data_IF_824805123946
#
_entry.id   IF_824805123946
#
_cell.length_a   1.000
_cell.length_b   1.000
_cell.length_c   1.000
_cell.angle_alpha   90.00
_cell.angle_beta   90.00
_cell.angle_gamma   90.00
#
_symmetry.space_group_name_H-M   'P 1'
#
loop_
_entity.id
_entity.type
_entity.pdbx_description
1 polymer ?
#
# COMPACT_ATOMS: atom_id res chain seq x y z
N UNK A 1 3.01 5.12 8.30
CA UNK A 1 2.67 6.26 7.47
C UNK A 1 0.99 6.13 7.13
N UNK A 2 0.30 4.90 6.52
CA UNK A 2 -0.79 4.73 7.04
C UNK A 2 -1.70 5.03 8.13
N UNK A 3 -1.32 4.63 9.12
CA UNK A 3 -1.94 4.90 10.39
C UNK A 3 -1.63 6.52 10.87
N UNK A 4 -0.67 7.29 10.02
CA UNK A 4 -0.50 9.09 10.24
C UNK A 4 -1.59 9.21 8.90
N UNK A 5 -1.79 8.62 8.06
CA UNK A 5 -2.67 9.61 6.96
C UNK A 5 -4.26 9.66 7.65
N UNK A 6 -4.93 8.76 8.68
CA UNK A 6 -6.09 9.04 8.74
C UNK A 6 -6.21 9.91 9.76
N UNK A 7 -5.59 10.05 10.54
CA UNK A 7 -5.96 11.49 11.21
C UNK A 7 -5.30 12.91 10.57
N UNK A 8 -4.60 12.98 9.11
CA UNK A 8 -3.98 14.18 8.96
C UNK A 8 -5.54 14.39 7.79
N UNK A 9 -5.93 13.17 6.92
CA UNK A 9 -7.60 13.67 6.47
C UNK A 9 -8.70 14.11 7.64
N UNK A 10 -8.87 13.43 8.89
CA UNK A 10 -9.60 14.04 9.60
C UNK A 10 -9.49 15.27 10.00
N UNK A 11 -8.07 15.74 10.09
CA UNK A 11 -7.56 17.19 10.48
C UNK A 11 -8.17 18.15 9.26
N UNK A 12 -8.15 17.63 7.72
CA UNK A 12 -7.74 18.43 6.97
C UNK A 12 -9.26 18.99 6.65
N UNK A 13 -10.30 17.91 7.18
CA UNK A 13 -11.81 17.85 7.52
C UNK A 13 -12.12 18.89 8.42
N UNK A 14 -11.85 19.25 9.32
CA UNK A 14 -11.98 20.26 10.29
C UNK A 14 -11.72 21.30 10.37
N UNK A 15 -10.07 21.51 9.24
CA UNK A 15 -9.45 22.90 9.21
C UNK A 15 -9.77 23.25 7.74
N UNK A 16 -10.70 22.98 6.98
CA UNK A 16 -10.88 23.78 5.91
C UNK A 16 -11.72 24.32 5.70
N UNK A 17 -11.19 25.63 5.83
CA UNK A 17 -12.17 27.12 5.77
C UNK A 17 -11.32 27.52 3.83
N UNK A 18 -12.56 27.64 2.82
CA UNK A 18 -12.22 27.23 1.67
C UNK A 18 -11.22 28.11 1.30
N UNK A 19 -9.76 28.95 1.64
CA UNK A 19 -8.87 29.67 0.18
C UNK A 19 -7.81 29.03 1.27
N UNK A 20 -7.34 28.87 1.61
CA UNK A 20 -5.88 28.94 2.86
C UNK A 20 -4.65 27.71 2.26
N UNK A 21 -3.47 28.12 2.14
CA UNK A 21 -2.33 27.41 1.62
C UNK A 21 -1.74 26.46 2.65
N UNK A 22 -2.65 26.52 3.66
CA UNK A 22 -2.69 25.40 4.86
C UNK A 22 -2.92 23.96 3.94
N UNK A 23 -4.54 24.18 2.96
CA UNK A 23 -4.83 23.09 2.39
C UNK A 23 -4.07 22.42 1.55
N UNK A 24 -2.87 23.08 0.69
CA UNK A 24 -1.94 22.70 -0.34
C UNK A 24 -0.72 21.84 0.43
N UNK A 25 -0.09 22.12 1.72
CA UNK A 25 0.71 21.88 2.73
C UNK A 25 0.21 20.44 2.97
N UNK A 26 -1.46 20.52 3.43
CA UNK A 26 -1.57 18.80 4.19
C UNK A 26 -1.38 18.27 3.07
N UNK A 27 -2.37 18.46 1.76
CA UNK A 27 -1.83 17.27 0.34
C UNK A 27 -0.83 16.82 0.03
N UNK A 28 0.29 17.66 0.29
CA UNK A 28 1.51 17.67 -0.04
C UNK A 28 2.19 16.78 0.93
N UNK A 29 1.29 17.05 2.60
CA UNK A 29 1.61 15.65 3.38
C UNK A 29 1.22 14.26 3.40
N UNK A 30 -0.03 14.31 2.57
CA UNK A 30 -1.03 13.38 2.47
C UNK A 30 -0.31 12.52 1.32
N UNK A 31 0.00 13.59 0.60
CA UNK A 31 0.50 12.83 -1.18
C UNK A 31 1.82 11.98 -0.70
N UNK A 32 2.89 12.61 0.27
CA UNK A 32 4.08 11.78 0.35
C UNK A 32 3.88 10.59 1.24
N UNK A 33 3.21 10.73 2.21
CA UNK A 33 2.73 9.75 2.89
C UNK A 33 2.25 8.42 2.63
N UNK A 34 1.67 8.84 1.82
CA UNK A 34 1.12 7.84 0.60
C UNK A 34 2.13 7.15 -0.07
N UNK A 35 2.68 8.01 -1.32
CA UNK A 35 3.75 7.72 -2.32
C UNK A 35 4.78 6.72 -1.66
N UNK A 36 5.04 6.76 -0.11
CA UNK A 36 5.82 6.23 0.29
C UNK A 36 5.63 4.89 0.27
N UNK A 37 4.73 4.78 1.55
CA UNK A 37 4.43 3.09 1.12
C UNK A 37 4.01 2.17 0.06
N UNK A 38 3.47 2.76 -1.39
CA UNK A 38 3.17 2.57 -2.32
C UNK A 38 4.79 2.27 -3.21
N UNK A 39 5.40 3.05 -3.00
CA UNK A 39 6.63 3.02 -3.79
C UNK A 39 7.87 1.66 -2.70
N UNK A 40 7.68 1.46 -1.26
CA UNK A 40 8.17 0.70 -0.68
C UNK A 40 7.70 -1.10 -0.56
N UNK A 41 6.42 -0.96 -1.35
CA UNK A 41 5.95 -2.33 -1.62
C UNK A 41 6.15 -2.70 -2.80
N UNK A 42 6.69 -2.02 -3.81
CA UNK A 42 6.39 -2.44 -5.03
C UNK A 42 8.26 -2.41 -5.54
N UNK A 43 9.26 -1.86 -4.67
CA UNK A 43 10.74 -2.46 -4.60
C UNK A 43 10.71 -3.13 -3.66
N UNK A 44 9.84 -3.62 -2.49
CA UNK A 44 10.34 -4.52 -1.69
C UNK A 44 10.13 -5.67 -2.56
N UNK A 45 8.59 -6.16 -2.89
CA UNK A 45 8.14 -7.39 -3.65
C UNK A 45 9.25 -7.79 -4.69
N UNK A 46 9.81 -6.25 -5.68
CA UNK A 46 10.75 -6.56 -6.70
C UNK A 46 12.49 -6.73 -5.83
N UNK A 47 12.56 -6.75 -5.32
CA UNK A 47 14.04 -6.86 -4.47
C UNK A 47 13.58 -8.47 -4.22
N UNK A 48 12.71 -8.92 -3.32
CA UNK A 48 12.21 -10.26 -2.84
C UNK A 48 12.28 -10.98 -4.11
N UNK A 49 11.54 -10.97 -5.13
CA UNK A 49 11.47 -11.65 -6.15
C UNK A 49 12.91 -12.01 -6.71
N UNK A 50 13.86 -10.62 -6.92
CA UNK A 50 15.19 -11.16 -7.32
C UNK A 50 15.98 -11.53 -6.74
N UNK A 51 15.48 -11.91 -5.69
CA UNK A 51 17.01 -12.88 -4.71
C UNK A 51 16.11 -14.65 -4.40
N UNK A 52 15.20 -14.83 -5.31
CA UNK A 52 14.49 -16.40 -5.12
C UNK A 52 15.42 -17.64 -5.96
N UNK A 53 15.80 -18.12 -5.68
CA UNK A 53 16.80 -19.13 -6.55
C UNK A 53 15.71 -19.88 -7.79
N UNK A 54 14.66 -19.85 -7.41
CA UNK A 54 13.81 -20.10 -8.43
C UNK A 54 13.42 -19.11 -9.68
N UNK A 55 14.19 -18.38 -9.66
CA UNK A 55 14.12 -16.83 -10.49
C UNK A 55 15.33 -16.39 -10.87
N UNK A 56 16.39 -16.66 -9.99
CA UNK A 56 17.52 -16.83 -10.22
C UNK A 56 17.92 -16.97 -11.72
N UNK A 57 17.95 -16.44 -12.56
CA UNK A 57 19.04 -16.32 -14.32
C UNK A 57 17.83 -16.50 -15.17
N UNK A 58 16.42 -16.69 -14.61
CA UNK A 58 15.13 -16.79 -16.01
C UNK A 58 14.41 -14.82 -15.48
N UNK A 59 14.96 -14.51 -16.60
CA UNK A 59 14.74 -12.82 -16.48
C UNK A 59 13.39 -12.95 -16.72
N UNK A 60 13.37 -13.42 -17.99
CA UNK A 60 11.32 -13.10 -18.38
C UNK A 60 10.39 -13.66 -17.60
N UNK A 61 10.54 -14.52 -16.45
CA UNK A 61 9.47 -14.61 -15.54
C UNK A 61 9.91 -13.78 -14.05
N UNK A 62 10.93 -13.07 -14.41
CA UNK A 62 10.52 -11.52 -13.20
C UNK A 62 10.52 -10.70 -14.15
N UNK A 63 10.72 -10.17 -14.99
CA UNK A 63 9.91 -9.44 -16.00
C UNK A 63 8.15 -9.39 -16.16
N UNK A 64 7.89 -10.54 -16.16
CA UNK A 64 6.30 -11.04 -16.02
C UNK A 64 5.74 -10.82 -14.76
N UNK A 65 6.33 -10.89 -13.46
CA UNK A 65 6.13 -10.74 -12.35
C UNK A 65 5.94 -9.15 -11.85
N UNK A 66 7.08 -8.58 -12.58
CA UNK A 66 7.38 -6.74 -12.44
C UNK A 66 6.09 -6.46 -13.33
N UNK A 67 5.73 -7.05 -14.51
CA UNK A 67 4.63 -5.95 -15.52
C UNK A 67 3.05 -6.13 -14.80
N UNK A 68 2.71 -7.42 -14.03
CA UNK A 68 1.80 -7.36 -13.85
C UNK A 68 1.67 -6.51 -12.20
N UNK A 69 3.03 -6.74 -11.76
CA UNK A 69 3.13 -5.70 -10.31
C UNK A 69 2.58 -4.14 -11.01
N UNK A 70 2.95 -3.20 -12.02
CA UNK A 70 3.32 -2.15 -11.79
C UNK A 70 2.28 -2.11 -12.98
N UNK A 71 1.03 -2.91 -13.63
CA UNK A 71 -0.20 -2.92 -13.88
C UNK A 71 -0.71 -2.92 -13.12
N UNK A 72 -1.32 -3.44 -12.26
CA UNK A 72 -1.76 -2.82 -10.87
C UNK A 72 -1.83 -1.88 -10.27
N UNK A 73 -0.52 -1.26 -10.08
CA UNK A 73 -0.31 -0.07 -10.05
C UNK A 73 -1.20 0.81 -11.07
N UNK A 74 -0.71 1.28 -12.54
CA UNK A 74 -1.40 1.59 -13.42
C UNK A 74 -3.28 1.54 -13.15
N UNK A 75 -3.47 0.42 -12.88
CA UNK A 75 -4.97 0.12 -12.58
C UNK A 75 -6.10 1.03 -11.29
N UNK A 76 -4.91 1.03 -10.32
CA UNK A 76 -5.29 1.82 -9.29
C UNK A 76 -5.01 3.59 -9.20
N UNK A 77 -4.42 3.61 -10.25
CA UNK A 77 -3.95 5.16 -10.31
C UNK A 77 -5.44 5.53 -11.73
N UNK A 78 -6.00 4.82 -12.26
CA UNK A 78 -6.86 5.20 -12.92
C UNK A 78 -8.64 5.24 -12.36
N UNK A 79 -8.49 4.16 -11.26
CA UNK A 79 -9.95 3.78 -10.64
C UNK A 79 -9.71 4.75 -9.64
N UNK A 80 -9.27 5.41 -9.11
CA UNK A 80 -8.79 6.51 -8.27
C UNK A 80 -9.84 7.94 -8.83
N UNK A 81 -9.65 8.55 -9.76
CA UNK A 81 -9.99 9.30 -10.55
C UNK A 81 -11.59 9.10 -11.32
N UNK A 82 -11.81 7.42 -11.53
CA UNK A 82 -12.78 7.20 -12.13
C UNK A 82 -14.02 7.30 -10.69
N UNK A 83 -14.04 6.72 -9.75
CA UNK A 83 -14.52 6.50 -8.70
C UNK A 83 -15.18 8.15 -8.30
N UNK A 84 -13.79 8.63 -8.13
CA UNK A 84 -14.10 10.68 -8.03
C UNK A 84 -14.97 11.10 -8.44
N UNK A 85 -15.07 11.27 -9.78
CA UNK A 85 -16.24 10.95 -10.77
C UNK A 85 -17.21 11.25 -10.99
N UNK A 86 -17.22 9.46 -10.70
CA UNK A 86 -18.88 8.98 -10.31
C UNK A 86 -19.97 9.64 -8.77
N UNK A 87 -18.54 9.90 -7.74
CA UNK A 87 -18.76 10.24 -6.77
C UNK A 87 -19.12 11.87 -6.38
N UNK A 88 -18.50 12.69 -6.70
CA UNK A 88 -18.30 14.22 -7.17
C UNK A 88 -19.80 14.54 -7.47
N UNK A 89 -21.12 14.07 -7.72
CA UNK A 89 -22.89 14.72 -8.17
C UNK A 89 -23.33 13.84 -6.81
N UNK A 90 -22.23 13.18 -6.13
CA UNK A 90 -23.24 12.95 -4.28
C UNK A 90 -22.69 13.73 -2.97
N UNK A 91 -21.76 14.63 -3.72
CA UNK A 91 -20.74 15.34 -2.82
C UNK A 91 -19.79 15.21 -2.60
N UNK A 92 -18.78 16.32 -1.98
CA UNK A 92 -17.54 16.12 -1.44
C UNK A 92 -17.10 15.14 -0.18
N UNK A 93 -17.85 15.35 0.57
CA UNK A 93 -17.88 14.34 1.31
C UNK A 93 -17.98 12.88 1.33
N UNK A 94 -18.35 12.35 0.35
CA UNK A 94 -18.67 10.71 -0.16
C UNK A 94 -17.46 10.57 -0.99
N UNK A 95 -16.23 11.60 -1.44
CA UNK A 95 -15.24 11.23 -2.14
C UNK A 95 -14.34 11.32 -0.60
N UNK A 96 -14.53 11.88 0.23
CA UNK A 96 -13.63 12.09 1.16
C UNK A 96 -13.95 10.77 1.69
N UNK A 97 -14.67 10.11 2.03
CA UNK A 97 -15.70 8.95 2.73
C UNK A 97 -14.75 7.73 1.95
N UNK A 98 -14.91 8.26 0.42
CA UNK A 98 -14.35 6.98 -0.29
C UNK A 98 -12.93 6.94 -0.07
N UNK A 99 -12.09 8.07 0.21
CA UNK A 99 -10.51 8.07 0.39
C UNK A 99 -10.15 6.96 1.86
N UNK A 100 -10.76 7.66 2.61
CA UNK A 100 -10.79 7.36 4.04
C UNK A 100 -10.79 5.60 4.19
N UNK A 101 -12.34 5.29 3.69
CA UNK A 101 -12.36 3.69 3.60
C UNK A 101 -11.67 2.88 3.04
N UNK A 102 -10.98 3.76 1.77
CA UNK A 102 -9.70 2.57 0.64
C UNK A 102 -8.30 2.51 1.50
N UNK A 103 -8.03 3.87 2.34
CA UNK A 103 -6.94 3.58 3.19
C UNK A 103 -7.43 3.16 4.46
N UNK A 104 -7.94 2.89 5.23
CA UNK A 104 -8.42 2.18 6.17
C UNK A 104 -8.24 0.29 5.73
N UNK A 105 -8.90 0.55 4.49
CA UNK A 105 -8.95 -1.09 3.79
C UNK A 105 -7.26 -1.76 3.28
N UNK A 106 -6.64 -0.73 2.83
CA UNK A 106 -5.20 -0.76 2.34
C UNK A 106 -4.23 -0.96 4.10
N UNK A 107 -4.66 -0.34 5.06
CA UNK A 107 -3.96 -0.75 6.57
C UNK A 107 -4.12 -2.10 6.67
N UNK A 108 -5.66 -2.55 6.76
CA UNK A 108 -5.70 -3.68 7.07
C UNK A 108 -5.06 -5.18 6.57
N UNK A 109 -5.13 -4.48 5.10
CA UNK A 109 -4.60 -5.49 4.34
C UNK A 109 -3.11 -5.72 4.40
N UNK A 110 -2.65 -4.87 4.61
CA UNK A 110 -0.95 -4.75 4.95
C UNK A 110 -0.52 -4.97 6.75
N UNK A 111 -1.75 -4.96 7.42
CA UNK A 111 -1.49 -5.39 8.30
C UNK A 111 -1.21 -7.00 8.74
N UNK A 112 -2.42 -7.74 7.64
CA UNK A 112 -2.78 -9.03 7.63
C UNK A 112 -1.63 -9.45 7.34
N UNK A 113 -0.82 -9.59 5.88
CA UNK A 113 0.20 -9.34 5.14
C UNK A 113 1.03 -9.75 6.12
N UNK A 114 1.78 -8.27 6.99
CA UNK A 114 2.63 -8.90 7.78
C UNK A 114 2.25 -9.47 9.08
N UNK A 115 1.20 -9.94 9.63
CA UNK A 115 1.17 -10.84 10.33
C UNK A 115 1.14 -11.82 9.74
N UNK A 116 0.50 -12.40 8.81
CA UNK A 116 0.96 -13.50 8.28
C UNK A 116 2.31 -13.96 7.88
N UNK A 117 3.17 -13.22 7.52
CA UNK A 117 4.30 -13.40 6.89
C UNK A 117 5.33 -13.63 8.15
N UNK A 118 5.05 -13.06 9.16
CA UNK A 118 5.88 -13.11 10.28
C UNK A 118 5.35 -14.68 11.11
N UNK A 119 3.81 -14.71 10.94
CA UNK A 119 3.41 -16.25 11.30
C UNK A 119 4.34 -17.20 10.40
N UNK A 120 4.35 -17.20 9.25
CA UNK A 120 4.74 -18.37 8.52
C UNK A 120 6.20 -18.18 8.44
N UNK A 121 7.31 -17.30 8.55
CA UNK A 121 8.29 -17.45 9.05
C UNK A 121 8.83 -17.72 10.55
N UNK A 122 7.84 -17.22 11.44
CA UNK A 122 8.21 -18.47 13.00
C UNK A 122 7.82 -19.55 12.37
N UNK A 123 6.95 -20.38 12.00
CA UNK A 123 6.73 -21.61 11.42
C UNK A 123 7.42 -22.13 11.12
N UNK A 124 8.60 -21.49 9.94
CA UNK A 124 10.14 -22.54 9.49
C UNK A 124 11.02 -22.49 9.84
N UNK A 125 11.02 -21.57 10.79
CA UNK A 125 12.38 -21.30 11.74
C UNK A 125 11.63 -22.48 12.71
N UNK A 126 10.72 -22.87 13.60
CA UNK A 126 10.83 -23.83 14.58
C UNK A 126 10.82 -25.32 13.34
N UNK A 127 10.45 -25.39 12.56
CA UNK A 127 10.47 -26.84 11.80
C UNK A 127 11.96 -26.60 11.18
N UNK A 128 12.95 -25.60 11.37
CA UNK A 128 14.46 -26.12 10.85
C UNK A 128 15.46 -26.16 12.23
N UNK A 129 14.81 -25.89 13.65
CA UNK A 129 15.41 -26.38 14.66
C UNK A 129 14.84 -27.42 15.01
N UNK A 130 14.13 -28.47 15.26
CA UNK A 130 13.36 -28.98 14.98
C UNK A 130 14.30 -30.74 13.76
N UNK A 131 14.83 -30.13 13.08
CA UNK A 131 15.26 -30.95 11.45
C UNK A 131 16.97 -30.56 12.25
N UNK A 132 17.68 -29.28 12.97
CA UNK A 132 19.02 -29.75 12.78
C UNK A 132 19.54 -30.00 14.28
N UNK A 133 18.60 -30.74 14.98
CA UNK A 133 18.70 -31.55 16.70
C UNK A 133 19.03 -33.02 16.28
N UNK A 134 20.45 -33.83 15.94
CA UNK A 134 20.60 -35.08 16.13
C UNK A 134 19.64 -35.58 17.11
N UNK A 135 19.37 -36.65 16.73
CA UNK A 135 18.60 -37.75 17.89
C UNK A 135 20.17 -38.42 18.14
#
# INVERSE_FOLDING_TARGET
>A
MLACAAPLLLAYRSMTSANSPMSLILLTCCGSAINGPYALVTTAVSADLGTQSALLGRTRALATITSIIDGMGSLGAALGPLLTGLLVPYGWSVVFAMLITSDLLAMLMSIWIVVNSSRRQHRRTYYRLQSTIPI
#
